data_IF_942898195172
#
_entry.id   IF_942898195172
#
_cell.length_a   1.000
_cell.length_b   1.000
_cell.length_c   1.000
_cell.angle_alpha   90.00
_cell.angle_beta   90.00
_cell.angle_gamma   90.00
#
_symmetry.space_group_name_H-M   'P 1'
#
loop_
_entity.id
_entity.type
_entity.pdbx_description
1 polymer ?
#
# COMPACT_ATOMS: atom_id res chain seq x y z
N UNK A 1 -45.13 1.06 80.36
CA UNK A 1 -45.07 0.66 79.31
C UNK A 1 -44.64 1.21 77.88
N UNK A 2 -43.07 0.32 77.32
CA UNK A 2 -42.75 1.25 76.86
C UNK A 2 -42.18 0.56 75.49
N UNK A 3 -42.78 0.97 74.33
CA UNK A 3 -42.49 0.06 73.54
C UNK A 3 -40.72 0.78 72.41
N UNK A 4 -40.00 0.59 72.13
CA UNK A 4 -38.68 0.44 72.02
C UNK A 4 -38.98 -0.39 70.25
N UNK A 5 -38.71 0.83 69.58
CA UNK A 5 -38.45 0.57 67.88
C UNK A 5 -37.33 0.66 67.69
N UNK A 6 -36.51 -0.54 67.29
CA UNK A 6 -35.69 -1.00 66.45
C UNK A 6 -35.81 -0.58 65.10
N UNK A 7 -34.63 0.21 65.14
CA UNK A 7 -34.50 0.94 63.51
C UNK A 7 -33.35 0.17 62.75
N UNK A 8 -34.17 -0.76 61.75
CA UNK A 8 -33.28 -1.04 60.62
C UNK A 8 -31.80 -0.38 59.84
N UNK A 9 -31.04 -0.20 60.12
CA UNK A 9 -30.21 0.26 58.33
C UNK A 9 -29.81 -0.74 57.60
N UNK A 10 -30.05 -0.68 56.58
CA UNK A 10 -29.82 -1.51 54.78
C UNK A 10 -28.84 -0.42 54.93
N UNK A 11 -27.93 -0.95 55.06
CA UNK A 11 -26.51 -0.84 53.77
C UNK A 11 -26.78 -0.79 52.75
N UNK A 12 -26.96 0.56 51.54
CA UNK A 12 -26.97 0.08 50.08
C UNK A 12 -25.53 0.27 49.67
N UNK A 13 -24.86 -1.13 49.19
CA UNK A 13 -23.46 -1.16 48.69
C UNK A 13 -23.52 -1.19 47.30
N UNK A 14 -23.24 -0.06 46.78
CA UNK A 14 -23.28 0.56 45.13
C UNK A 14 -22.39 -0.19 45.04
N UNK A 15 -22.29 -1.34 44.11
CA UNK A 15 -21.29 -2.06 43.31
C UNK A 15 -21.19 -1.20 41.80
N UNK A 16 -20.09 -0.35 41.78
CA UNK A 16 -19.83 0.55 41.34
C UNK A 16 -19.07 -0.42 39.52
N UNK A 17 -20.12 -0.61 38.58
CA UNK A 17 -19.24 -1.39 37.32
C UNK A 17 -18.51 -0.29 36.95
N UNK A 18 -16.97 -1.17 36.99
CA UNK A 18 -15.85 -0.34 36.44
C UNK A 18 -16.28 -0.84 34.93
N UNK A 19 -17.22 -0.18 34.31
CA UNK A 19 -16.66 -0.23 32.57
C UNK A 19 -15.43 0.24 31.96
N UNK A 20 -14.68 -0.82 31.67
CA UNK A 20 -13.11 -0.55 31.20
C UNK A 20 -13.52 -0.07 30.26
N UNK A 21 -13.64 0.70 29.83
CA UNK A 21 -13.38 1.61 27.89
C UNK A 21 -12.22 0.48 27.60
N UNK A 22 -12.64 -0.59 26.93
CA UNK A 22 -11.94 -1.08 25.41
C UNK A 22 -11.91 -0.33 24.65
N UNK A 23 -10.91 0.27 24.62
CA UNK A 23 -10.57 1.24 23.49
C UNK A 23 -10.46 0.35 21.74
N UNK A 24 -11.73 0.12 21.40
CA UNK A 24 -11.32 -0.11 20.09
C UNK A 24 -10.04 0.08 19.21
N UNK A 25 -9.42 -0.79 18.61
CA UNK A 25 -8.14 -0.78 17.94
C UNK A 25 -8.26 0.07 16.44
N UNK A 26 -9.67 0.37 16.44
CA UNK A 26 -9.73 0.84 15.28
C UNK A 26 -10.07 2.41 15.12
N UNK A 27 -8.76 3.00 15.50
CA UNK A 27 -8.69 4.44 15.11
C UNK A 27 -7.88 4.38 14.26
N UNK A 28 -8.78 4.12 12.95
CA UNK A 28 -8.59 4.75 11.56
C UNK A 28 -7.45 6.20 11.93
N UNK A 29 -6.51 6.21 11.26
CA UNK A 29 -5.49 7.08 10.57
C UNK A 29 -6.24 8.22 10.20
N UNK A 30 -6.50 9.27 11.26
CA UNK A 30 -7.42 10.32 10.33
C UNK A 30 -6.87 11.58 9.94
N UNK A 31 -6.46 11.70 8.83
CA UNK A 31 -5.54 12.24 7.92
C UNK A 31 -6.43 13.72 7.66
N UNK A 32 -6.03 14.53 7.83
CA UNK A 32 -6.83 15.96 7.35
C UNK A 32 -7.33 16.05 6.41
N UNK A 33 -7.51 15.21 5.44
CA UNK A 33 -7.91 15.67 3.81
C UNK A 33 -9.30 14.80 3.67
N UNK A 34 -9.97 15.22 3.22
CA UNK A 34 -11.05 14.95 1.97
C UNK A 34 -10.46 13.84 1.29
N UNK A 35 -11.18 12.68 0.72
CA UNK A 35 -10.56 11.80 -0.44
C UNK A 35 -11.22 11.96 -1.93
N UNK A 36 -10.73 12.79 -2.61
CA UNK A 36 -10.92 12.79 -4.78
C UNK A 36 -10.76 11.37 -4.46
N UNK A 37 -11.66 10.84 -6.08
CA UNK A 37 -11.50 9.81 -6.53
C UNK A 37 -11.15 10.34 -8.29
N UNK A 38 -10.57 10.20 -8.77
CA UNK A 38 -10.62 10.14 -10.71
C UNK A 38 -10.16 9.21 -11.26
N UNK A 39 -10.46 8.92 -12.72
CA UNK A 39 -9.61 8.04 -13.61
C UNK A 39 -9.06 8.68 -14.72
N UNK A 40 -7.59 8.95 -15.11
CA UNK A 40 -6.80 8.47 -15.98
C UNK A 40 -6.38 8.13 -17.05
N UNK A 41 -6.53 8.43 -18.29
CA UNK A 41 -5.85 7.56 -19.24
C UNK A 41 -4.94 7.89 -19.74
N UNK A 42 -3.63 7.15 -19.89
CA UNK A 42 -1.90 7.72 -20.51
C UNK A 42 -1.88 6.14 -21.79
N UNK A 43 -1.55 7.11 -22.73
CA UNK A 43 -1.10 6.32 -24.12
C UNK A 43 0.27 6.29 -24.28
N UNK A 44 1.25 5.43 -24.08
CA UNK A 44 2.33 5.26 -24.66
C UNK A 44 2.89 4.85 -25.64
N UNK A 45 3.14 5.68 -26.81
CA UNK A 45 2.49 5.30 -28.08
C UNK A 45 4.41 4.56 -28.57
N UNK A 46 5.10 4.73 -27.70
CA UNK A 46 6.12 3.93 -27.92
C UNK A 46 6.62 2.90 -27.56
N UNK A 47 5.81 1.70 -26.73
CA UNK A 47 5.48 0.11 -26.35
C UNK A 47 4.28 0.01 -27.17
N UNK A 48 4.03 -1.15 -28.14
CA UNK A 48 3.20 -2.13 -28.28
C UNK A 48 2.28 -2.46 -27.02
N UNK A 49 1.46 -2.90 -27.37
CA UNK A 49 0.71 -4.08 -26.90
C UNK A 49 0.45 -5.26 -27.21
N UNK A 50 1.53 -6.68 -27.03
CA UNK A 50 1.50 -7.33 -27.72
C UNK A 50 0.12 -8.73 -28.14
N UNK A 51 0.19 -9.08 -28.79
CA UNK A 51 -0.81 -10.07 -28.80
C UNK A 51 -0.50 -11.78 -28.38
N UNK A 52 -0.72 -12.14 -27.61
CA UNK A 52 -0.75 -12.83 -26.72
C UNK A 52 -2.09 -14.17 -26.74
N UNK A 53 -1.87 -15.31 -27.16
CA UNK A 53 -3.06 -16.31 -27.49
C UNK A 53 -3.83 -15.60 -27.68
N UNK A 54 -5.10 -15.66 -28.04
CA UNK A 54 -6.08 -15.37 -28.00
C UNK A 54 -6.52 -13.93 -27.61
N UNK A 55 -5.63 -12.79 -27.15
CA UNK A 55 -5.52 -11.37 -26.77
C UNK A 55 -5.20 -10.53 -27.87
N UNK A 56 -5.40 -9.62 -28.73
CA UNK A 56 -5.63 -9.06 -29.42
C UNK A 56 -4.18 -7.54 -29.11
N UNK A 57 -3.18 -7.93 -30.30
CA UNK A 57 -2.36 -7.03 -30.26
C UNK A 57 -2.62 -5.69 -30.33
N UNK A 58 -1.90 -4.39 -29.38
CA UNK A 58 -2.26 -2.98 -30.27
C UNK A 58 -1.17 -2.39 -30.28
N UNK A 59 -1.37 -1.08 -31.15
CA UNK A 59 -0.02 0.05 -31.79
C UNK A 59 0.54 0.39 -30.70
N UNK A 60 -0.19 0.30 -29.47
CA UNK A 60 0.10 1.25 -28.18
C UNK A 60 -0.40 0.92 -26.96
N UNK A 61 0.43 1.18 -26.11
CA UNK A 61 0.17 0.78 -24.48
C UNK A 61 -0.98 1.88 -23.43
N UNK A 62 -2.24 1.41 -23.63
CA UNK A 62 -2.94 2.13 -22.88
C UNK A 62 -3.16 2.15 -21.19
N UNK A 63 -2.46 2.70 -20.77
CA UNK A 63 -2.91 2.78 -19.21
C UNK A 63 -3.66 3.46 -18.38
N UNK A 64 -4.73 2.83 -18.16
CA UNK A 64 -5.52 2.94 -17.45
C UNK A 64 -5.50 3.40 -15.65
N UNK A 65 -5.47 4.47 -15.00
CA UNK A 65 -4.89 5.26 -13.78
C UNK A 65 -6.17 5.11 -13.12
N UNK A 66 -6.45 4.41 -11.97
CA UNK A 66 -7.46 5.32 -10.77
C UNK A 66 -6.38 6.23 -10.03
N UNK A 67 -6.61 7.40 -9.79
CA UNK A 67 -5.71 8.59 -8.49
C UNK A 67 -6.67 8.77 -7.34
N UNK A 68 -6.70 8.05 -6.32
CA UNK A 68 -7.07 8.80 -5.30
C UNK A 68 -6.02 9.61 -4.65
N UNK A 69 -6.69 10.90 -3.97
CA UNK A 69 -5.89 12.02 -3.95
C UNK A 69 -6.16 13.06 -3.00
N UNK A 70 -5.88 13.54 -1.84
CA UNK A 70 -6.17 14.99 -0.62
C UNK A 70 -7.32 15.84 -1.56
N UNK A 71 -8.07 16.12 -1.19
CA UNK A 71 -9.47 16.45 -1.74
C UNK A 71 -10.19 17.94 -0.85
N UNK A 72 -10.74 18.85 -1.10
CA UNK A 72 -11.12 20.02 -0.38
C UNK A 72 -12.39 19.69 0.44
N UNK A 73 -12.48 19.91 1.62
CA UNK A 73 -13.35 19.34 2.20
C UNK A 73 -13.70 18.52 3.26
N UNK A 74 -14.39 18.07 4.45
CA UNK A 74 -14.01 17.89 5.39
C UNK A 74 -14.04 16.35 5.49
N UNK A 75 -12.99 16.16 6.13
CA UNK A 75 -12.37 14.56 6.35
C UNK A 75 -13.19 13.68 6.21
N UNK A 76 -13.54 12.42 5.80
CA UNK A 76 -14.40 11.40 5.61
C UNK A 76 -13.95 10.18 4.99
N UNK A 77 -14.10 9.18 5.60
CA UNK A 77 -13.70 7.94 4.97
C UNK A 77 -13.95 7.12 3.68
N UNK A 78 -15.05 8.01 2.69
CA UNK A 78 -15.57 8.12 1.35
C UNK A 78 -15.24 9.11 0.55
N UNK A 79 -14.44 8.64 -0.33
CA UNK A 79 -13.88 9.09 -1.81
C UNK A 79 -15.11 9.65 -2.70
N UNK A 80 -14.65 10.95 -2.81
CA UNK A 80 -16.16 12.08 -3.77
C UNK A 80 -15.35 11.67 -5.19
N UNK A 81 -16.37 11.50 -6.47
CA UNK A 81 -15.56 11.10 -7.58
C UNK A 81 -15.54 12.49 -8.10
N UNK A 82 -14.56 12.83 -9.09
CA UNK A 82 -14.31 14.19 -9.75
C UNK A 82 -14.34 15.60 -8.46
N UNK A 83 -13.74 15.20 -7.39
CA UNK A 83 -13.72 16.32 -6.14
C UNK A 83 -12.41 17.47 -6.42
N UNK A 84 -12.83 18.38 -6.23
CA UNK A 84 -11.75 19.40 -5.75
C UNK A 84 -10.47 19.00 -5.35
N UNK A 85 -9.16 18.95 -5.79
CA UNK A 85 -8.21 18.46 -5.03
C UNK A 85 -7.85 19.60 -4.25
N UNK A 86 -7.39 19.33 -2.78
CA UNK A 86 -6.76 20.32 -2.07
C UNK A 86 -5.58 20.74 -2.51
N UNK A 87 -4.84 21.92 -2.08
CA UNK A 87 -3.91 22.58 -2.63
C UNK A 87 -2.51 21.73 -2.29
N UNK A 88 -1.65 21.12 -2.99
CA UNK A 88 -0.78 20.17 -3.30
C UNK A 88 0.54 21.06 -3.84
N UNK A 89 1.75 20.77 -4.40
CA UNK A 89 1.79 19.21 -4.45
C UNK A 89 1.82 18.43 -3.56
N UNK A 90 1.27 16.94 -3.38
CA UNK A 90 1.68 15.74 -2.86
C UNK A 90 2.34 14.72 -3.22
N UNK A 91 3.35 14.34 -2.23
CA UNK A 91 4.20 12.99 -2.72
C UNK A 91 3.18 12.00 -3.33
N UNK A 92 3.53 11.14 -4.84
CA UNK A 92 2.89 10.38 -5.17
C UNK A 92 3.76 8.76 -4.83
N UNK A 93 2.36 7.85 -4.90
CA UNK A 93 2.50 6.42 -4.60
C UNK A 93 1.82 5.87 -5.63
N UNK A 94 2.69 5.18 -6.44
CA UNK A 94 2.20 4.19 -7.95
C UNK A 94 2.37 3.23 -6.91
N UNK A 95 0.95 2.38 -7.43
CA UNK A 95 0.43 0.96 -7.07
C UNK A 95 -0.06 0.38 -8.28
N UNK A 96 0.92 -1.24 -8.45
CA UNK A 96 0.28 -2.19 -9.17
C UNK A 96 -0.26 -3.65 -8.20
N UNK A 97 -1.86 -3.71 -9.06
CA UNK A 97 -2.29 -4.71 -8.17
C UNK A 97 -1.91 -6.20 -8.63
N UNK A 98 -1.93 -7.17 -8.14
CA UNK A 98 -1.81 -8.44 -7.77
C UNK A 98 -2.50 -9.26 -9.53
N UNK A 99 -2.02 -10.23 -9.97
CA UNK A 99 -2.35 -11.10 -11.19
C UNK A 99 -4.20 -11.26 -11.11
N UNK A 100 -5.03 -10.46 -12.30
CA UNK A 100 -6.31 -10.31 -12.16
C UNK A 100 -7.33 -9.83 -11.10
N UNK A 101 -6.53 -8.82 -10.70
CA UNK A 101 -6.65 -8.08 -9.85
C UNK A 101 -7.09 -6.66 -10.63
N UNK A 102 -7.27 -5.36 -9.73
CA UNK A 102 -7.86 -4.22 -9.95
C UNK A 102 -7.46 -3.42 -8.58
N UNK A 103 -7.10 -2.18 -9.18
CA UNK A 103 -6.72 -0.67 -7.73
C UNK A 103 -7.67 -0.55 -6.91
N UNK A 104 -8.93 -0.76 -7.10
CA UNK A 104 -10.13 -0.57 -6.28
C UNK A 104 -10.28 -1.68 -5.29
N UNK A 105 -9.86 -2.76 -5.11
CA UNK A 105 -9.66 -3.79 -4.16
C UNK A 105 -8.67 -3.74 -2.77
N UNK A 106 -7.69 -2.26 -3.25
CA UNK A 106 -7.17 -1.60 -2.24
C UNK A 106 -7.36 -0.54 -1.92
N UNK A 107 -8.59 -0.18 -2.08
CA UNK A 107 -9.11 1.11 -1.73
C UNK A 107 -9.01 1.89 -0.90
N UNK A 108 -9.77 1.00 0.31
CA UNK A 108 -9.29 0.91 1.74
C UNK A 108 -7.88 1.88 2.20
N UNK A 109 -6.68 1.14 2.00
CA UNK A 109 -5.89 1.67 2.30
C UNK A 109 -5.54 3.10 1.18
N UNK A 110 -5.36 3.11 0.19
CA UNK A 110 -5.64 4.42 -0.93
C UNK A 110 -6.56 5.49 0.07
N UNK A 111 -7.51 5.40 0.20
CA UNK A 111 -8.23 6.39 1.33
C UNK A 111 -7.35 6.77 2.31
N UNK A 112 -6.63 5.99 3.08
CA UNK A 112 -6.01 6.20 4.11
C UNK A 112 -4.70 7.02 3.90
N UNK A 113 -4.14 6.59 2.85
CA UNK A 113 -3.03 7.44 2.49
C UNK A 113 -3.11 8.19 1.84
N UNK A 114 -4.38 8.60 1.02
CA UNK A 114 -5.27 9.92 0.04
C UNK A 114 -5.11 11.60 1.75
N UNK A 115 -5.87 10.48 2.18
CA UNK A 115 -6.30 11.32 3.78
C UNK A 115 -5.24 12.03 4.28
N UNK A 116 -4.01 11.20 4.06
CA UNK A 116 -2.79 11.31 5.19
C UNK A 116 -1.87 12.34 4.74
N UNK A 117 -2.42 13.02 2.99
CA UNK A 117 -1.42 13.73 1.70
C UNK A 117 -0.70 13.09 1.37
N UNK A 118 -1.27 12.11 0.72
CA UNK A 118 -0.74 11.60 -0.52
C UNK A 118 -1.26 11.39 -1.92
N UNK A 119 -0.71 11.39 -3.01
CA UNK A 119 -1.38 10.68 -4.29
C UNK A 119 -1.12 9.46 -4.57
N UNK A 120 -1.77 8.37 -4.60
CA UNK A 120 -2.02 7.20 -4.83
C UNK A 120 -2.52 6.84 -6.42
N UNK A 121 -1.39 6.67 -7.45
CA UNK A 121 -1.88 6.35 -8.74
C UNK A 121 -1.86 4.32 -8.66
N UNK A 122 -2.79 4.30 -8.81
CA UNK A 122 -3.48 2.68 -8.90
C UNK A 122 -3.42 2.17 -10.37
N UNK A 123 -2.50 1.51 -10.80
CA UNK A 123 -2.40 1.60 -12.40
C UNK A 123 -3.19 0.09 -12.77
N UNK A 124 -3.97 0.10 -13.97
CA UNK A 124 -4.40 -1.46 -14.45
C UNK A 124 -3.49 -1.28 -15.49
N UNK A 125 -2.77 -2.36 -15.02
CA UNK A 125 -2.12 -2.69 -16.02
C UNK A 125 -2.83 -3.71 -17.56
N UNK A 126 -3.03 -3.38 -18.85
CA UNK A 126 -3.66 -3.57 -19.12
C UNK A 126 -3.76 -5.20 -19.89
N UNK A 127 -2.91 -5.87 -19.52
CA UNK A 127 -2.86 -7.63 -19.87
C UNK A 127 -3.30 -8.82 -18.52
N UNK A 128 -2.76 -7.89 -16.96
CA UNK A 128 -3.23 -8.94 -15.90
C UNK A 128 -3.78 -7.94 -14.99
N UNK A 129 -4.96 -6.94 -15.56
CA UNK A 129 -6.22 -6.44 -14.78
C UNK A 129 -7.43 -7.50 -15.04
N UNK A 130 -7.87 -7.45 -13.75
CA UNK A 130 -9.46 -8.26 -14.06
C UNK A 130 -10.10 -7.86 -14.85
N UNK A 131 -11.26 -8.96 -15.03
CA UNK A 131 -12.41 -8.81 -16.57
C UNK A 131 -11.74 -8.76 -17.73
N UNK A 132 -10.50 -8.94 -18.13
CA UNK A 132 -10.45 -9.61 -19.22
C UNK A 132 -11.13 -10.91 -20.05
N UNK A 133 -11.53 -10.65 -21.27
CA UNK A 133 -12.48 -11.68 -21.60
C UNK A 133 -11.70 -13.13 -22.00
N UNK A 134 -10.61 -13.41 -21.84
CA UNK A 134 -9.40 -14.19 -22.39
C UNK A 134 -8.24 -14.29 -21.17
N UNK A 135 -8.68 -13.88 -19.32
CA UNK A 135 -8.09 -14.26 -18.40
C UNK A 135 -6.53 -13.23 -18.38
N UNK A 136 -6.03 -13.10 -17.12
CA UNK A 136 -4.78 -12.51 -17.18
C UNK A 136 -3.62 -13.17 -18.03
N UNK A 137 -2.83 -12.01 -19.09
CA UNK A 137 -1.64 -12.77 -19.43
C UNK A 137 -0.84 -12.64 -18.35
N UNK A 138 0.01 -13.45 -17.92
CA UNK A 138 1.24 -13.19 -17.00
C UNK A 138 2.21 -12.86 -17.56
N UNK A 139 2.32 -13.28 -18.29
CA UNK A 139 3.62 -13.27 -19.20
C UNK A 139 3.67 -11.55 -19.17
N UNK A 140 3.32 -10.92 -19.66
CA UNK A 140 3.04 -9.25 -19.69
C UNK A 140 3.74 -8.50 -18.20
N UNK A 141 3.91 -9.07 -17.22
CA UNK A 141 4.39 -8.40 -15.81
C UNK A 141 5.59 -8.12 -15.87
N UNK A 142 6.47 -8.68 -17.20
CA UNK A 142 8.01 -7.97 -17.87
C UNK A 142 7.96 -6.53 -18.41
N UNK A 143 6.69 -6.27 -18.57
CA UNK A 143 6.44 -4.77 -19.01
C UNK A 143 5.58 -3.90 -18.13
N UNK A 144 5.44 -4.23 -16.98
CA UNK A 144 4.64 -3.58 -15.89
C UNK A 144 5.03 -2.40 -15.13
N UNK A 145 6.71 -2.57 -14.48
CA UNK A 145 7.73 -1.89 -14.38
C UNK A 145 7.50 -0.64 -15.26
N UNK A 146 7.92 -0.69 -16.68
CA UNK A 146 7.91 -0.02 -17.80
C UNK A 146 6.53 0.75 -17.54
N UNK A 147 5.43 0.37 -17.42
CA UNK A 147 4.30 1.27 -16.93
C UNK A 147 3.99 1.99 -15.34
N UNK A 148 4.47 1.53 -14.41
CA UNK A 148 5.02 2.54 -13.46
C UNK A 148 5.96 3.61 -13.92
N UNK A 149 6.77 3.61 -14.28
CA UNK A 149 7.92 4.70 -15.21
C UNK A 149 7.00 5.32 -15.78
N UNK A 150 5.92 4.80 -17.08
CA UNK A 150 5.59 5.69 -17.07
C UNK A 150 4.42 6.27 -16.85
N UNK A 151 3.74 6.19 -16.18
CA UNK A 151 2.97 6.82 -15.06
C UNK A 151 3.27 7.52 -14.59
N UNK A 152 4.45 7.62 -13.29
CA UNK A 152 5.11 8.53 -13.25
C UNK A 152 5.52 9.51 -13.84
N UNK A 153 5.80 9.74 -14.98
CA UNK A 153 6.19 10.51 -15.82
C UNK A 153 5.29 11.61 -16.25
N UNK A 154 3.87 10.84 -16.83
CA UNK A 154 3.02 11.17 -16.97
C UNK A 154 1.94 12.16 -15.98
N UNK A 155 2.31 12.02 -15.01
CA UNK A 155 1.52 12.68 -13.58
C UNK A 155 2.32 13.72 -13.14
N UNK A 156 4.05 13.92 -13.68
CA UNK A 156 4.33 14.51 -13.21
C UNK A 156 4.48 15.77 -14.07
N UNK A 157 4.01 15.38 -15.76
CA UNK A 157 3.98 16.35 -16.95
C UNK A 157 2.30 17.33 -16.91
N UNK A 158 1.59 16.16 -16.48
CA UNK A 158 0.23 16.85 -16.79
C UNK A 158 -0.61 16.85 -15.35
N UNK A 159 0.17 16.69 -13.90
CA UNK A 159 -0.74 16.74 -13.22
C UNK A 159 0.32 17.61 -12.11
N UNK A 160 1.18 18.09 -12.70
CA UNK A 160 2.02 18.88 -11.71
C UNK A 160 1.35 19.78 -10.54
N UNK A 161 0.38 20.14 -10.85
CA UNK A 161 -0.22 20.68 -9.30
C UNK A 161 -0.37 20.28 -8.22
N UNK A 162 -0.67 18.96 -8.50
CA UNK A 162 -1.59 17.83 -7.21
C UNK A 162 -0.07 17.23 -7.21
N UNK A 163 0.88 16.55 -7.97
CA UNK A 163 1.81 15.14 -8.03
C UNK A 163 3.47 15.86 -7.51
N UNK A 164 3.99 15.31 -6.61
CA UNK A 164 5.22 16.10 -6.13
C UNK A 164 5.85 14.74 -6.83
N UNK A 165 6.96 14.50 -7.60
CA UNK A 165 7.09 13.57 -8.63
C UNK A 165 9.04 13.50 -8.34
N UNK A 166 9.33 14.35 -7.12
CA UNK A 166 10.55 14.37 -6.56
C UNK A 166 10.63 13.33 -5.02
N UNK A 167 9.03 13.40 -4.33
CA UNK A 167 8.98 12.09 -3.63
C UNK A 167 7.94 11.33 -3.53
N UNK A 168 8.73 9.65 -4.49
CA UNK A 168 7.88 8.86 -5.39
C UNK A 168 7.98 7.74 -4.82
N UNK A 169 6.96 7.04 -4.35
CA UNK A 169 7.22 5.18 -3.99
C UNK A 169 6.54 4.63 -4.71
N UNK A 170 7.31 3.13 -4.93
CA UNK A 170 6.28 2.33 -5.80
C UNK A 170 5.80 1.41 -5.07
N UNK A 171 4.61 0.83 -5.01
CA UNK A 171 3.77 -0.40 -3.57
C UNK A 171 3.38 -1.11 -4.70
N UNK A 172 2.98 -2.44 -4.25
CA UNK A 172 2.02 -3.65 -5.00
C UNK A 172 2.21 -4.92 -4.38
N UNK A 173 0.82 -5.92 -4.44
CA UNK A 173 0.74 -6.59 -4.05
C UNK A 173 1.03 -7.71 -4.71
N UNK A 174 1.18 -9.40 -4.28
CA UNK A 174 1.35 -10.23 -5.54
C UNK A 174 2.86 -10.25 -6.71
N UNK A 175 2.08 -10.36 -8.09
CA UNK A 175 2.53 -9.72 -9.29
C UNK A 175 2.60 -8.09 -9.03
N UNK A 176 1.98 -7.76 -8.86
CA UNK A 176 2.62 -6.29 -8.66
C UNK A 176 3.20 -6.06 -7.36
N UNK A 177 3.75 -6.71 -6.14
CA UNK A 177 4.68 -6.42 -5.78
C UNK A 177 6.06 -6.61 -6.82
N UNK A 178 6.41 -7.78 -7.13
CA UNK A 178 7.21 -7.95 -8.83
C UNK A 178 7.39 -7.01 -9.27
N UNK A 179 6.06 -6.09 -9.70
CA UNK A 179 6.94 -4.75 -10.62
C UNK A 179 7.57 -4.08 -9.59
N UNK A 180 6.87 -3.23 -8.65
CA UNK A 180 7.53 -2.69 -7.71
C UNK A 180 8.75 -3.36 -6.88
N UNK A 181 9.16 -4.60 -7.09
CA UNK A 181 10.69 -5.04 -6.72
C UNK A 181 11.75 -4.66 -7.96
N UNK A 182 10.94 -4.65 -9.19
CA UNK A 182 11.66 -4.69 -10.30
C UNK A 182 11.94 -3.23 -10.62
N UNK A 183 10.89 -2.10 -10.47
CA UNK A 183 10.93 -0.62 -10.44
C UNK A 183 12.23 -0.15 -9.78
N UNK A 184 12.23 -0.66 -8.05
CA UNK A 184 13.22 -0.25 -7.07
C UNK A 184 14.06 -0.86 -7.28
N UNK A 185 14.72 -2.27 -7.92
CA UNK A 185 16.10 -2.77 -7.28
C UNK A 185 16.58 -3.63 -8.46
N UNK A 186 15.86 -3.37 -9.61
CA UNK A 186 16.37 -4.81 -10.60
C UNK A 186 17.17 -3.57 -11.47
N UNK A 187 18.72 -4.22 -12.16
CA UNK A 187 19.33 -3.50 -13.22
C UNK A 187 18.37 -3.09 -14.59
N UNK A 188 17.38 -3.86 -15.14
CA UNK A 188 16.55 -4.03 -15.85
C UNK A 188 15.86 -2.62 -15.97
N UNK A 189 15.18 -2.51 -15.00
CA UNK A 189 13.64 -1.57 -14.90
C UNK A 189 14.02 -0.44 -13.75
N UNK A 190 15.15 -0.79 -13.34
CA UNK A 190 15.39 0.65 -11.96
C UNK A 190 15.11 2.46 -12.43
N UNK A 191 13.89 1.98 -11.60
CA UNK A 191 13.54 4.24 -11.63
C UNK A 191 14.26 4.92 -10.64
N UNK A 192 15.01 5.67 -10.39
CA UNK A 192 15.96 6.28 -9.94
C UNK A 192 15.66 7.37 -9.50
N UNK A 193 13.70 7.91 -9.81
CA UNK A 193 13.59 8.84 -8.82
C UNK A 193 12.07 8.12 -7.29
N UNK A 194 12.59 6.79 -7.96
CA UNK A 194 11.98 5.95 -6.39
C UNK A 194 12.92 6.24 -4.71
N UNK A 195 11.98 6.76 -4.15
CA UNK A 195 12.36 6.96 -3.23
C UNK A 195 12.27 5.87 -1.81
N UNK A 196 11.35 5.23 -2.38
CA UNK A 196 10.60 4.03 -1.39
C UNK A 196 9.78 2.98 -1.85
N UNK A 197 10.07 1.87 -1.37
CA UNK A 197 9.47 0.61 -1.86
C UNK A 197 8.73 -0.24 -0.82
N UNK A 198 7.23 -0.73 -1.40
CA UNK A 198 6.71 -1.53 -0.36
C UNK A 198 6.26 -2.79 -1.30
N UNK A 199 6.34 -3.90 -0.77
CA UNK A 199 6.19 -4.89 -1.37
C UNK A 199 5.26 -5.61 -0.36
N UNK A 200 3.91 -6.90 -1.08
CA UNK A 200 3.03 -6.99 0.00
C UNK A 200 3.20 -8.67 -1.21
N UNK A 201 3.46 -9.42 0.00
CA UNK A 201 3.53 -11.41 -0.50
C UNK A 201 4.65 -11.04 -1.89
N UNK A 202 5.56 -10.62 -1.57
CA UNK A 202 6.87 -10.90 -3.30
C UNK A 202 7.36 -12.19 -3.18
N UNK A 203 8.02 -12.46 -4.30
CA UNK A 203 8.93 -13.25 -5.00
C UNK A 203 9.93 -12.47 -5.61
N UNK A 204 11.23 -13.04 -5.89
CA UNK A 204 12.06 -12.75 -7.68
C UNK A 204 12.42 -13.68 -8.19
N UNK A 205 10.92 -13.03 -9.11
CA UNK A 205 11.36 -14.34 -10.07
C UNK A 205 12.55 -13.73 -11.30
N UNK A 206 13.37 -14.65 -11.83
CA UNK A 206 14.42 -14.23 -13.17
C UNK A 206 13.53 -13.13 -13.95
N UNK A 207 14.12 -11.71 -14.05
CA UNK A 207 13.43 -10.66 -14.76
C UNK A 207 14.21 -10.19 -15.85
N UNK A 208 13.77 -10.07 -17.21
CA UNK A 208 14.88 -9.27 -18.22
C UNK A 208 15.95 -9.56 -18.15
N UNK A 209 16.51 -10.41 -17.61
CA UNK A 209 18.35 -10.82 -17.39
C UNK A 209 18.62 -9.77 -16.58
N UNK A 210 18.36 -9.08 -15.84
CA UNK A 210 18.56 -8.20 -14.73
C UNK A 210 18.75 -9.33 -13.37
N UNK A 211 19.32 -7.96 -12.69
CA UNK A 211 19.85 -8.60 -11.28
C UNK A 211 19.29 -7.75 -10.24
N UNK A 212 18.28 -8.05 -9.04
CA UNK A 212 17.60 -7.40 -8.34
C UNK A 212 19.05 -7.20 -7.41
N UNK A 213 18.99 -6.06 -6.19
CA UNK A 213 19.70 -5.03 -5.40
C UNK A 213 21.35 -4.83 -5.73
N UNK A 214 22.00 -5.58 -6.48
CA UNK A 214 23.14 -5.44 -7.10
C UNK A 214 23.14 -4.68 -7.87
N UNK A 215 24.12 -3.73 -8.25
CA UNK A 215 24.10 -2.90 -9.11
C UNK A 215 23.20 -1.72 -9.40
N UNK A 216 22.43 -1.71 -8.58
CA UNK A 216 21.26 -0.57 -8.20
C UNK A 216 21.46 0.46 -6.77
N UNK A 217 21.15 1.64 -6.54
CA UNK A 217 21.13 2.36 -5.25
C UNK A 217 20.59 0.93 -4.27
N UNK A 218 21.03 1.61 -2.63
CA UNK A 218 20.01 1.21 -1.73
C UNK A 218 18.43 2.49 -2.06
N UNK A 219 17.30 1.85 -1.78
CA UNK A 219 16.08 2.10 -1.76
C UNK A 219 15.71 1.63 -0.54
N UNK A 220 14.77 2.54 0.59
CA UNK A 220 14.29 2.15 1.84
C UNK A 220 13.36 1.26 1.08
N UNK A 221 13.30 0.04 1.80
CA UNK A 221 12.05 -1.25 1.29
C UNK A 221 11.31 -1.26 2.74
N UNK A 222 10.40 -2.12 2.68
CA UNK A 222 9.16 -2.45 3.69
C UNK A 222 8.44 -3.49 2.89
N UNK A 223 8.55 -4.70 3.84
CA UNK A 223 8.17 -6.22 3.69
C UNK A 223 6.87 -6.47 4.19
N UNK A 224 6.01 -6.78 3.56
CA UNK A 224 4.33 -7.40 3.78
C UNK A 224 4.70 -9.09 3.66
N UNK A 225 4.64 -9.49 4.98
CA UNK A 225 4.30 -11.29 4.15
C UNK A 225 3.62 -12.03 5.26
N UNK A 226 2.49 -12.78 5.03
CA UNK A 226 1.85 -13.54 5.62
C UNK A 226 3.06 -15.27 5.60
N UNK A 227 2.48 -16.24 7.16
CA UNK A 227 3.48 -17.01 7.15
C UNK A 227 2.50 -18.42 7.10
N UNK A 228 1.23 -17.81 6.54
CA UNK A 228 0.24 -19.08 5.82
C UNK A 228 0.33 -18.46 4.35
N UNK A 229 0.86 -17.67 3.94
CA UNK A 229 0.63 -17.64 2.20
C UNK A 229 0.98 -19.00 1.64
N UNK A 230 -0.15 -19.11 0.68
CA UNK A 230 -0.14 -20.63 0.02
C UNK A 230 0.66 -20.54 -1.41
N UNK A 231 0.41 -18.74 -1.90
CA UNK A 231 0.91 -19.22 -3.24
C UNK A 231 2.25 -18.57 -2.89
N UNK A 232 2.42 -17.72 -2.59
CA UNK A 232 4.04 -17.07 -2.41
C UNK A 232 4.71 -17.55 -1.21
N UNK A 233 5.50 -18.58 -0.94
CA UNK A 233 6.36 -18.90 0.08
C UNK A 233 7.17 -17.89 1.01
N UNK A 234 6.54 -17.55 2.13
CA UNK A 234 7.22 -16.69 2.97
C UNK A 234 8.67 -16.78 3.28
N UNK A 235 8.87 -17.46 2.99
CA UNK A 235 10.92 -17.96 3.27
C UNK A 235 11.36 -17.01 1.60
N UNK A 236 10.79 -17.16 0.35
CA UNK A 236 10.94 -16.30 -0.68
C UNK A 236 10.82 -14.90 -0.58
N UNK A 237 9.85 -13.98 0.06
CA UNK A 237 10.31 -12.81 0.54
C UNK A 237 11.08 -12.53 1.57
N UNK A 238 11.30 -13.39 2.74
CA UNK A 238 12.35 -13.01 3.38
C UNK A 238 13.37 -13.45 2.70
N UNK A 239 14.35 -13.78 2.30
CA UNK A 239 15.19 -14.25 1.08
C UNK A 239 15.11 -12.79 0.42
N UNK A 240 14.45 -12.28 -0.09
CA UNK A 240 14.55 -11.14 -0.72
C UNK A 240 15.07 -9.82 0.35
N UNK A 241 14.43 -9.85 1.53
CA UNK A 241 14.77 -9.19 2.64
C UNK A 241 16.20 -9.31 2.93
N UNK A 242 16.67 -10.34 2.85
CA UNK A 242 18.24 -10.63 3.32
C UNK A 242 18.64 -9.94 2.29
N UNK A 243 18.48 -10.35 1.18
CA UNK A 243 19.52 -9.62 0.35
C UNK A 243 19.63 -8.12 0.27
N UNK A 244 18.52 -7.13 0.26
CA UNK A 244 18.35 -6.25 0.47
C UNK A 244 19.08 -5.07 0.92
N UNK A 245 19.71 -4.16 0.97
CA UNK A 245 20.46 -3.47 1.84
C UNK A 245 19.53 -2.04 2.38
N UNK A 246 20.62 -2.25 4.09
CA UNK A 246 19.38 -0.98 4.54
C UNK A 246 19.19 0.31 4.19
N UNK A 247 18.02 1.12 4.07
CA UNK A 247 17.03 0.66 5.29
C UNK A 247 16.20 -0.18 4.79
N UNK A 248 15.51 -1.38 5.70
CA UNK A 248 15.10 -2.45 5.32
C UNK A 248 14.13 -3.21 6.64
N UNK A 249 12.82 -3.19 6.11
CA UNK A 249 11.92 -3.50 7.06
C UNK A 249 10.85 -4.69 6.39
N UNK A 250 10.69 -5.95 7.53
CA UNK A 250 9.66 -6.93 7.21
C UNK A 250 9.30 -7.57 8.43
N UNK A 251 7.95 -7.37 7.91
CA UNK A 251 6.38 -7.38 8.37
C UNK A 251 5.85 -8.79 8.39
N UNK A 252 6.27 -9.73 9.01
CA UNK A 252 5.88 -11.41 9.18
C UNK A 252 4.13 -11.06 10.09
N UNK A 253 3.21 -11.34 8.97
CA UNK A 253 1.79 -11.72 9.76
C UNK A 253 1.06 -13.01 9.89
N UNK A 254 1.47 -13.44 10.83
CA UNK A 254 1.19 -14.82 11.65
C UNK A 254 -0.23 -14.98 11.19
N UNK A 255 -0.57 -16.33 10.48
CA UNK A 255 -1.59 -16.53 10.42
C UNK A 255 -2.22 -15.80 8.56
N UNK A 256 -1.13 -14.90 8.39
CA UNK A 256 -1.77 -14.32 7.24
C UNK A 256 -1.38 -14.67 5.93
N UNK A 257 -2.79 -15.01 4.51
CA UNK A 257 -2.86 -15.65 3.70
C UNK A 257 -1.99 -14.74 2.65
N UNK A 258 -2.13 -15.66 1.38
CA UNK A 258 -1.71 -14.51 0.49
C UNK A 258 -2.41 -12.79 -0.20
N UNK A 259 -3.93 -12.86 0.46
CA UNK A 259 -4.44 -12.13 -0.11
C UNK A 259 -5.23 -10.91 1.04
N UNK A 260 -5.63 -11.73 2.24
CA UNK A 260 -6.26 -11.42 3.29
C UNK A 260 -5.75 -9.72 3.74
N UNK A 261 -4.28 -10.16 4.48
CA UNK A 261 -4.19 -8.53 4.81
C UNK A 261 -3.79 -7.52 4.34
N UNK A 262 -4.35 -7.49 2.88
CA UNK A 262 -3.62 -6.40 2.00
C UNK A 262 -5.51 -5.93 0.89
N UNK A 263 -6.17 -6.77 1.34
CA UNK A 263 -7.99 -5.90 1.35
C UNK A 263 -8.18 -5.86 2.09
N UNK A 264 -9.02 -5.32 2.05
CA UNK A 264 -10.66 -4.70 2.90
C UNK A 264 -11.02 -5.77 3.71
N UNK A 265 -10.33 -5.96 5.03
CA UNK A 265 -10.72 -6.74 5.92
C UNK A 265 -10.26 -6.87 7.65
N UNK A 266 -10.64 -7.25 8.55
CA UNK A 266 -10.18 -6.77 10.00
C UNK A 266 -9.14 -8.10 10.41
N UNK A 267 -8.20 -7.94 11.26
CA UNK A 267 -7.62 -6.80 11.79
C UNK A 267 -6.18 -6.53 11.03
N UNK A 268 -5.91 -7.40 10.25
CA UNK A 268 -4.81 -7.52 9.26
C UNK A 268 -4.82 -6.15 8.38
N UNK A 269 -5.30 -5.89 7.60
CA UNK A 269 -5.67 -5.01 6.91
C UNK A 269 -5.28 -3.40 7.39
N UNK A 270 -5.69 -3.34 8.67
CA UNK A 270 -5.36 -2.43 9.47
C UNK A 270 -3.87 -1.77 10.34
N UNK A 271 -3.22 -3.04 10.12
CA UNK A 271 -1.63 -3.22 10.47
C UNK A 271 -1.05 -2.40 8.95
N UNK A 272 -1.48 -3.24 7.92
CA UNK A 272 -0.49 -3.18 6.61
C UNK A 272 -1.00 -1.77 6.43
N UNK A 273 -1.74 -0.81 6.49
CA UNK A 273 -2.35 0.23 6.05
C UNK A 273 -1.57 1.16 6.72
N UNK A 274 -1.88 1.27 7.92
CA UNK A 274 -1.33 1.84 8.99
C UNK A 274 0.64 2.31 9.10
N UNK A 275 1.31 0.69 8.83
CA UNK A 275 2.68 0.65 9.13
C UNK A 275 3.02 1.05 7.94
N UNK A 276 2.59 0.85 6.43
CA UNK A 276 3.12 1.65 5.17
C UNK A 276 2.74 2.85 5.22
N UNK A 277 1.90 3.44 6.25
CA UNK A 277 1.64 5.40 6.54
C UNK A 277 2.93 5.75 6.93
N UNK A 278 3.53 4.90 8.19
CA UNK A 278 4.16 5.40 8.55
C UNK A 278 5.85 5.24 7.88
N UNK A 279 5.59 4.18 6.94
CA UNK A 279 6.93 4.24 6.34
C UNK A 279 7.33 4.97 5.17
N UNK A 280 6.01 5.47 4.88
CA UNK A 280 5.59 6.75 3.72
C UNK A 280 5.85 7.99 4.21
N UNK A 281 5.75 8.47 5.43
CA UNK A 281 6.05 9.75 6.32
C UNK A 281 7.23 10.15 6.32
N UNK A 282 7.73 8.26 6.97
CA UNK A 282 9.47 8.61 6.57
C UNK A 282 10.38 9.02 5.89
N UNK A 283 9.95 8.40 4.38
CA UNK A 283 10.91 8.53 3.57
C UNK A 283 10.35 9.41 2.28
N UNK A 284 8.96 9.87 2.52
CA UNK A 284 8.34 10.60 1.48
C UNK A 284 8.12 11.95 1.50
N UNK A 285 8.03 11.94 3.23
CA UNK A 285 7.97 13.53 3.92
C UNK A 285 8.59 13.97 5.31
N UNK A 286 9.61 13.39 5.17
CA UNK A 286 10.79 13.07 6.32
C UNK A 286 10.16 13.23 7.91
N UNK A 287 9.68 12.64 7.93
CA UNK A 287 8.93 12.21 9.47
C UNK A 287 9.87 12.12 10.49
N UNK A 288 10.41 12.56 11.40
CA UNK A 288 11.31 12.38 12.57
C UNK A 288 11.17 10.86 13.07
N UNK A 289 10.02 11.01 13.33
CA UNK A 289 8.87 10.21 14.41
C UNK A 289 8.74 8.59 13.64
N UNK A 290 8.74 8.82 12.46
CA UNK A 290 7.77 8.01 11.87
C UNK A 290 8.14 6.62 11.92
N UNK A 291 9.69 6.39 12.10
CA UNK A 291 9.77 5.01 12.55
C UNK A 291 9.71 4.14 13.45
N UNK A 292 9.33 5.11 14.78
CA UNK A 292 9.28 4.89 16.18
C UNK A 292 7.67 4.65 16.19
N UNK A 293 7.09 5.02 15.20
CA UNK A 293 5.37 5.13 14.95
C UNK A 293 5.22 3.69 14.51
N UNK A 294 5.90 3.34 13.31
CA UNK A 294 6.37 1.98 12.91
C UNK A 294 6.66 1.22 13.80
N UNK A 295 7.17 0.60 14.29
CA UNK A 295 7.75 -0.18 15.07
C UNK A 295 6.77 -0.38 16.62
N UNK A 296 5.99 0.85 17.39
CA UNK A 296 4.67 1.16 18.19
C UNK A 296 3.51 0.61 17.65
N UNK A 297 3.13 0.52 16.29
CA UNK A 297 1.65 0.50 15.37
C UNK A 297 2.26 -1.07 15.21
N UNK A 298 2.87 -1.74 14.71
CA UNK A 298 3.38 -2.91 14.43
C UNK A 298 3.18 -3.68 15.78
N UNK A 299 3.21 -3.35 16.64
CA UNK A 299 3.62 -4.00 17.98
C UNK A 299 2.52 -3.96 18.98
N UNK A 300 1.41 -3.08 18.12
CA UNK A 300 0.37 -2.98 19.11
C UNK A 300 -1.06 -5.08 18.19
N UNK A 301 -0.46 -4.92 17.30
CA UNK A 301 -0.62 -6.49 16.92
C UNK A 301 -0.01 -7.74 16.84
N UNK A 302 -0.78 -8.22 18.43
CA UNK A 302 -0.08 -9.85 18.63
C UNK A 302 0.39 -10.34 17.85
N UNK A 303 -0.04 -10.76 16.79
CA UNK A 303 -0.54 -11.39 15.26
C UNK A 303 1.24 -10.88 14.64
N UNK A 304 1.46 -10.13 14.35
CA UNK A 304 2.44 -9.16 13.65
C UNK A 304 3.82 -9.45 14.18
N UNK A 305 5.03 -9.28 13.65
CA UNK A 305 6.37 -9.10 13.96
C UNK A 305 7.35 -8.30 13.00
N UNK A 306 8.47 -6.92 13.58
CA UNK A 306 8.58 -6.16 12.71
C UNK A 306 10.17 -6.87 12.68
N UNK A 307 10.91 -6.72 11.91
CA UNK A 307 12.44 -7.01 11.44
C UNK A 307 13.20 -5.71 11.04
N UNK A 308 13.99 -4.91 11.31
CA UNK A 308 14.26 -3.40 11.62
C UNK A 308 15.67 -3.47 11.28
N UNK A 309 15.97 -3.03 9.77
CA UNK A 309 17.59 -2.56 9.72
C UNK A 309 17.29 -1.42 9.16
N UNK A 310 17.38 0.11 9.88
CA UNK A 310 17.20 1.03 9.45
C UNK A 310 18.67 1.51 9.03
N UNK A 311 19.47 1.26 9.17
CA UNK A 311 21.05 1.84 8.76
C UNK A 311 21.61 0.73 8.07
#
# INVERSE_FOLDING_TARGET
MTRRLLGLLLAVVLLGSACGDKKDASQQTTGPYAVGVRTVTFVDDSRALDARNTQPGAPRRRLVTNLWFPAEGAPSDTEVADARPAKGPFPLIVFSHGRSGEPQQYAASFRIWARAGYVVAGVRHPLTVRGLPFGAVTEDIVNEPADQTFVITKLGAEESNLVDVDHVAVAGHSSGAIDALATGFNTCCHDKRVDAVILESVIGPSFKGGTYFKGVPATPVLFFHGDADSEFPHAAGHGLFEQAKPPKFFVTIKGGGHTSPYRDGPPDFHLVAQASLDFFDRYLKDGKDALDRLERDVARFPFATLEAVPR
#
